data_IF_748995623080
#
_entry.id   IF_748995623080
#
_cell.length_a   1.000
_cell.length_b   1.000
_cell.length_c   1.000
_cell.angle_alpha   90.00
_cell.angle_beta   90.00
_cell.angle_gamma   90.00
#
_symmetry.space_group_name_H-M   'P 1'
#
loop_
_entity.id
_entity.type
_entity.pdbx_description
1 polymer ?
#
# COMPACT_ATOMS: atom_id res chain seq x y z
N UNK A 1 -3.84 -28.89 10.95
CA UNK A 1 -3.53 -29.61 10.20
C UNK A 1 -2.19 -30.62 9.70
N UNK A 2 -2.53 -32.05 9.65
CA UNK A 2 -1.99 -32.92 9.84
C UNK A 2 -1.35 -33.16 8.66
N UNK A 3 -0.21 -33.23 7.95
CA UNK A 3 -0.07 -33.83 6.44
C UNK A 3 0.39 -35.05 6.45
N UNK A 4 0.23 -36.30 5.86
CA UNK A 4 0.66 -37.47 5.90
C UNK A 4 2.05 -37.30 4.69
N UNK A 5 3.30 -37.97 5.34
CA UNK A 5 4.56 -38.06 5.02
C UNK A 5 4.70 -38.69 3.35
N UNK A 6 3.62 -38.93 2.88
CA UNK A 6 3.65 -39.25 1.10
C UNK A 6 3.22 -37.78 0.45
N UNK A 7 2.35 -36.62 0.94
CA UNK A 7 2.06 -35.39 0.75
C UNK A 7 2.58 -34.29 1.44
N UNK A 8 3.91 -34.76 1.74
CA UNK A 8 4.93 -33.57 2.21
C UNK A 8 5.52 -33.05 0.97
N UNK A 9 5.39 -31.89 1.03
CA UNK A 9 6.68 -31.31 -0.04
C UNK A 9 7.85 -31.62 -0.52
N UNK A 10 8.56 -32.15 -1.18
CA UNK A 10 9.55 -32.75 -1.66
C UNK A 10 10.76 -31.24 -1.06
N UNK A 11 11.45 -32.17 0.02
CA UNK A 11 12.14 -30.60 0.52
C UNK A 11 12.96 -29.59 -0.47
N UNK A 12 13.17 -29.89 -1.91
CA UNK A 12 13.39 -29.14 -2.75
C UNK A 12 12.45 -28.07 -3.44
N UNK A 13 11.42 -28.22 -3.39
CA UNK A 13 10.46 -27.15 -3.73
C UNK A 13 10.13 -26.17 -2.49
N UNK A 14 10.31 -26.08 -1.18
CA UNK A 14 10.45 -25.39 -0.62
C UNK A 14 11.52 -24.62 0.01
N UNK A 15 12.59 -24.48 -0.67
CA UNK A 15 13.82 -23.63 -1.33
C UNK A 15 13.98 -22.55 -1.47
N UNK A 16 13.11 -22.65 -2.22
CA UNK A 16 13.11 -21.10 -3.16
C UNK A 16 12.96 -20.16 -2.28
N UNK A 17 14.19 -18.94 -2.63
CA UNK A 17 13.91 -17.80 -1.13
C UNK A 17 12.63 -17.27 -1.88
N UNK A 18 11.67 -16.25 -1.09
CA UNK A 18 10.66 -15.57 -1.31
C UNK A 18 10.94 -14.37 -2.11
N UNK A 19 10.09 -14.34 -3.48
CA UNK A 19 10.36 -13.63 -4.13
C UNK A 19 9.97 -12.12 -3.77
N UNK A 20 10.53 -11.07 -3.73
CA UNK A 20 10.32 -9.67 -3.35
C UNK A 20 9.36 -9.15 -4.03
N UNK A 21 8.32 -9.09 -3.47
CA UNK A 21 7.13 -8.36 -4.16
C UNK A 21 6.65 -7.21 -3.18
N UNK A 22 6.56 -5.92 -4.49
CA UNK A 22 6.31 -4.42 -4.60
C UNK A 22 5.17 -4.09 -4.60
N UNK A 23 4.61 -3.16 -4.23
CA UNK A 23 3.26 -2.79 -4.31
C UNK A 23 3.83 -0.97 -4.87
N UNK A 24 2.88 -0.51 -5.25
CA UNK A 24 3.11 0.82 -5.59
C UNK A 24 1.76 1.41 -5.64
N UNK A 25 1.16 2.16 -4.49
CA UNK A 25 0.00 2.84 -3.67
C UNK A 25 -0.17 4.17 -4.12
N UNK A 26 -1.45 4.52 -5.02
CA UNK A 26 -2.12 5.65 -5.15
C UNK A 26 -2.65 6.19 -4.31
N UNK A 27 -3.44 7.07 -3.60
CA UNK A 27 -4.22 8.02 -3.15
C UNK A 27 -4.88 6.91 -2.12
N UNK A 28 -4.36 5.84 -1.26
CA UNK A 28 -4.63 4.79 -0.63
C UNK A 28 -5.25 5.02 0.84
N UNK A 29 -6.49 4.49 1.07
CA UNK A 29 -6.84 4.89 2.46
C UNK A 29 -6.12 3.90 3.40
N UNK A 30 -6.01 3.81 4.79
CA UNK A 30 -5.60 3.35 5.68
C UNK A 30 -5.71 1.70 5.48
N UNK A 31 -5.32 0.57 5.36
CA UNK A 31 -5.70 -0.89 4.96
C UNK A 31 -4.62 -1.34 6.13
N UNK A 32 -5.52 -2.16 6.94
CA UNK A 32 -4.88 -2.82 8.12
C UNK A 32 -4.97 -2.37 9.61
N UNK A 33 -4.45 -3.40 10.56
CA UNK A 33 -4.33 -2.88 11.87
C UNK A 33 -2.77 -3.12 12.63
N UNK A 34 -2.85 -2.68 14.07
CA UNK A 34 -1.06 -3.30 14.32
C UNK A 34 -0.86 -4.82 13.80
N UNK A 35 -1.83 -5.92 13.74
CA UNK A 35 -1.74 -7.32 13.68
C UNK A 35 -1.33 -7.94 12.18
N UNK A 36 -1.80 -7.02 11.51
CA UNK A 36 -1.53 -6.78 9.79
C UNK A 36 -0.11 -6.91 9.32
N UNK A 37 0.76 -8.05 9.10
CA UNK A 37 1.99 -7.94 8.66
C UNK A 37 1.55 -8.56 7.25
N UNK A 38 2.55 -7.55 6.02
CA UNK A 38 2.37 -8.06 4.71
C UNK A 38 4.13 -8.49 4.37
N UNK A 39 4.29 -8.99 3.83
CA UNK A 39 5.65 -9.53 3.73
C UNK A 39 6.20 -8.89 2.43
N UNK A 40 5.37 -7.93 1.84
CA UNK A 40 5.31 -7.41 0.59
C UNK A 40 6.17 -5.71 1.18
N UNK A 41 7.33 -5.13 0.45
CA UNK A 41 7.88 -3.45 0.05
C UNK A 41 6.04 -3.24 -0.27
N UNK A 42 6.18 -1.52 -0.29
CA UNK A 42 5.21 -1.09 -0.15
C UNK A 42 5.62 0.81 -0.63
N UNK A 43 5.01 1.34 -1.32
CA UNK A 43 5.47 3.03 -1.81
C UNK A 43 4.30 3.63 -1.61
N UNK A 44 3.85 4.15 -0.74
CA UNK A 44 2.33 4.71 -0.76
C UNK A 44 2.71 6.61 -1.34
N UNK A 45 2.15 6.90 -2.77
CA UNK A 45 2.06 8.22 -3.24
C UNK A 45 0.87 9.00 -2.98
N UNK A 46 1.43 9.82 -1.85
CA UNK A 46 0.18 11.03 -1.22
C UNK A 46 0.34 11.96 -2.12
N UNK A 47 -0.86 12.62 -2.36
CA UNK A 47 -1.10 13.93 -2.78
C UNK A 47 -1.06 15.18 -2.07
N UNK A 48 -1.18 16.09 -1.74
CA UNK A 48 -1.32 17.24 -0.59
C UNK A 48 -2.43 17.42 -0.94
N UNK A 49 -3.69 17.36 0.31
CA UNK A 49 -4.36 18.18 0.60
C UNK A 49 -5.43 16.72 -0.15
N UNK A 50 -5.31 15.73 -0.64
CA UNK A 50 -5.98 14.54 -0.78
C UNK A 50 -6.51 13.76 1.32
N UNK A 51 -7.88 13.73 1.19
CA UNK A 51 -8.35 13.47 2.12
C UNK A 51 -8.16 11.69 2.19
N UNK A 52 -8.71 11.02 1.16
CA UNK A 52 -8.46 9.31 1.57
C UNK A 52 -7.26 9.12 1.96
N UNK A 53 -6.15 9.25 1.95
CA UNK A 53 -5.25 8.88 2.53
C UNK A 53 -5.31 9.01 4.43
N UNK A 54 -5.98 9.45 4.37
CA UNK A 54 -6.40 10.06 5.99
C UNK A 54 -7.50 9.21 6.95
N UNK A 55 -8.21 8.38 6.28
CA UNK A 55 -8.82 7.15 6.74
C UNK A 55 -8.85 5.53 6.61
N UNK A 56 -9.01 5.39 7.49
CA UNK A 56 -9.91 5.54 8.74
C UNK A 56 -9.19 6.24 9.65
N UNK A 57 -9.73 7.33 10.35
CA UNK A 57 -8.72 8.35 11.21
C UNK A 57 -8.03 7.66 12.35
N UNK A 58 -8.86 6.49 12.72
CA UNK A 58 -8.53 5.77 14.16
C UNK A 58 -7.92 4.14 13.97
N UNK A 59 -7.36 3.69 15.06
CA UNK A 59 -6.57 2.13 14.97
C UNK A 59 -6.51 1.52 13.35
N UNK A 60 -6.05 2.23 12.40
CA UNK A 60 -5.29 1.59 11.39
C UNK A 60 -3.78 2.18 11.40
N UNK A 61 -2.90 1.22 10.84
CA UNK A 61 -1.28 1.18 11.03
C UNK A 61 -1.04 1.41 9.48
N UNK A 62 -0.19 2.63 9.09
CA UNK A 62 0.27 2.45 8.02
C UNK A 62 1.30 1.34 7.61
N UNK A 63 1.04 0.89 7.10
CA UNK A 63 2.29 -0.12 6.82
C UNK A 63 3.21 0.36 5.40
N UNK A 64 3.21 1.26 4.87
CA UNK A 64 4.18 1.75 3.50
C UNK A 64 4.73 2.84 3.71
N UNK A 65 5.90 2.73 2.95
CA UNK A 65 7.08 3.88 3.04
C UNK A 65 6.03 5.21 1.94
N UNK A 66 5.44 6.31 3.02
CA UNK A 66 5.47 7.38 2.62
C UNK A 66 6.01 8.03 1.04
N UNK A 67 5.43 8.62 -0.10
CA UNK A 67 5.54 9.19 -0.80
C UNK A 67 5.39 10.46 -1.29
N UNK A 68 5.34 11.80 -0.60
CA UNK A 68 4.30 12.55 -0.99
C UNK A 68 4.73 13.73 -2.10
N UNK A 69 3.57 14.05 -2.76
CA UNK A 69 3.86 15.00 -3.57
C UNK A 69 2.82 15.68 -3.38
N UNK A 70 2.58 17.12 -4.50
CA UNK A 70 1.84 18.36 -4.56
C UNK A 70 1.52 18.63 -5.73
N UNK A 71 0.16 17.52 -6.33
CA UNK A 71 -0.36 18.40 -7.77
C UNK A 71 -0.98 19.60 -7.82
N UNK A 72 -0.65 20.73 -7.22
CA UNK A 72 -1.28 21.75 -6.82
C UNK A 72 -0.69 23.09 -7.19
N UNK A 73 1.19 22.25 -7.52
CA UNK A 73 1.94 23.26 -8.31
C UNK A 73 2.01 22.94 -9.71
N UNK A 74 1.54 22.52 -10.28
CA UNK A 74 1.45 22.13 -11.65
C UNK A 74 0.59 23.10 -12.52
N UNK A 75 1.14 23.91 -13.42
CA UNK A 75 0.57 24.82 -14.19
C UNK A 75 -0.41 23.97 -15.01
N UNK A 76 -0.72 22.87 -15.00
CA UNK A 76 -1.47 22.66 -16.05
C UNK A 76 -2.80 21.42 -15.47
N UNK A 77 -2.69 21.60 -14.00
CA UNK A 77 -4.05 21.57 -13.15
C UNK A 77 -4.90 22.17 -13.60
N UNK A 78 -6.16 22.31 -13.33
CA UNK A 78 -7.22 23.36 -13.58
C UNK A 78 -7.42 24.20 -12.19
N UNK A 79 -7.35 25.04 -11.42
CA UNK A 79 -7.56 25.90 -9.98
C UNK A 79 -9.09 26.34 -10.06
N UNK A 80 -9.69 26.27 -8.95
CA UNK A 80 -9.22 26.05 -7.94
C UNK A 80 -9.47 24.31 -7.91
N UNK A 81 -8.74 23.91 -7.00
CA UNK A 81 -8.54 22.17 -6.31
C UNK A 81 -9.85 22.44 -5.56
N UNK A 82 -10.32 21.46 -6.19
CA UNK A 82 -11.35 20.17 -5.65
C UNK A 82 -10.62 19.37 -4.72
N UNK A 83 -11.55 18.61 -3.38
CA UNK A 83 -10.75 17.64 -3.26
C UNK A 83 -11.03 16.30 -4.09
N UNK A 84 -12.11 16.07 -4.89
CA UNK A 84 -12.14 14.67 -6.28
C UNK A 84 -11.26 15.44 -7.19
N UNK A 85 -10.42 16.34 -7.10
CA UNK A 85 -9.33 16.73 -8.35
C UNK A 85 -8.39 16.40 -7.41
N UNK A 86 -8.13 16.55 -6.28
CA UNK A 86 -6.93 16.32 -5.86
C UNK A 86 -6.34 14.66 -5.52
N UNK A 87 -7.62 13.93 -5.74
CA UNK A 87 -7.64 12.60 -5.17
C UNK A 87 -7.34 11.87 -6.28
N UNK A 88 -7.48 12.38 -7.41
CA UNK A 88 -7.64 12.03 -8.90
C UNK A 88 -5.96 11.66 -9.27
N UNK A 89 -5.53 10.03 -9.75
CA UNK A 89 -4.17 10.36 -9.84
C UNK A 89 -3.39 10.79 -11.18
#
# INVERSE_FOLDING_TARGET
>A
MVAHGVNAPTSTSSQKPPCPVTAVVFACPHVGNATSSISCKSLHVKNLGDVVPLVPALSYVDVHVPLPINTGRSQYINWPLSPATLHKP
#
